data_IF_774541127408
#
_entry.id   IF_774541127408
#
_cell.length_a   1.000
_cell.length_b   1.000
_cell.length_c   1.000
_cell.angle_alpha   90.00
_cell.angle_beta   90.00
_cell.angle_gamma   90.00
#
_symmetry.space_group_name_H-M   'P 1'
#
loop_
_entity.id
_entity.type
_entity.pdbx_description
1 polymer ?
#
# COMPACT_ATOMS: atom_id res chain seq x y z
N UNK A 1 13.02 -44.06 -31.91
CA UNK A 1 13.88 -43.55 -31.21
C UNK A 1 14.30 -42.11 -32.05
N UNK A 2 14.98 -41.05 -31.08
CA UNK A 2 16.15 -40.07 -31.32
C UNK A 2 16.24 -39.91 -32.76
N UNK A 3 16.28 -38.38 -33.35
CA UNK A 3 16.87 -37.43 -32.38
C UNK A 3 16.12 -35.83 -33.07
N UNK A 4 15.92 -35.35 -31.82
CA UNK A 4 15.39 -33.65 -31.98
C UNK A 4 16.09 -33.01 -32.64
N UNK A 5 16.74 -31.73 -32.83
CA UNK A 5 17.44 -30.60 -33.14
C UNK A 5 16.88 -29.31 -33.71
N UNK A 6 16.23 -28.82 -32.89
CA UNK A 6 16.01 -27.49 -32.79
C UNK A 6 17.05 -26.12 -32.19
N UNK A 7 17.34 -26.10 -33.40
CA UNK A 7 18.31 -24.31 -33.35
C UNK A 7 17.10 -23.05 -33.23
N UNK A 8 17.78 -22.81 -31.87
CA UNK A 8 16.99 -21.14 -32.24
C UNK A 8 17.33 -20.82 -30.42
N UNK A 9 18.61 -19.86 -30.62
CA UNK A 9 19.18 -19.21 -29.75
C UNK A 9 18.14 -17.42 -29.71
N UNK A 10 17.08 -17.32 -29.17
CA UNK A 10 17.00 -16.11 -29.08
C UNK A 10 16.89 -15.49 -27.60
N UNK A 11 18.23 -14.92 -27.54
CA UNK A 11 18.35 -14.36 -25.48
C UNK A 11 17.18 -13.44 -25.62
N UNK A 12 16.18 -13.12 -25.13
CA UNK A 12 15.62 -12.45 -24.73
C UNK A 12 15.97 -11.64 -23.35
N UNK A 13 16.89 -10.79 -23.86
CA UNK A 13 17.14 -9.77 -22.46
C UNK A 13 15.88 -8.95 -22.02
N UNK A 14 15.13 -9.26 -21.66
CA UNK A 14 14.00 -8.41 -20.34
C UNK A 14 14.86 -7.57 -19.81
N UNK A 15 15.64 -6.24 -20.05
CA UNK A 15 15.86 -5.44 -18.89
C UNK A 15 14.77 -5.12 -18.21
N UNK A 16 14.19 -5.77 -16.97
CA UNK A 16 13.39 -5.28 -15.75
C UNK A 16 13.91 -4.46 -14.98
N UNK A 17 13.73 -2.98 -15.52
CA UNK A 17 13.78 -1.81 -14.89
C UNK A 17 12.93 -1.77 -13.84
N UNK A 18 13.41 -2.33 -12.67
CA UNK A 18 12.67 -2.15 -11.64
C UNK A 18 12.89 -0.81 -11.12
N UNK A 19 11.95 0.21 -11.54
CA UNK A 19 11.77 1.09 -10.80
C UNK A 19 11.96 1.00 -9.48
N UNK A 20 12.78 1.15 -8.90
CA UNK A 20 12.55 1.02 -7.16
C UNK A 20 11.34 2.68 -7.28
N UNK A 21 10.09 2.19 -6.75
CA UNK A 21 9.04 2.65 -6.07
C UNK A 21 9.37 3.29 -4.61
N UNK A 22 9.96 4.74 -4.64
CA UNK A 22 10.40 5.41 -3.32
C UNK A 22 9.02 5.90 -3.38
N UNK A 23 7.94 5.26 -2.44
CA UNK A 23 7.51 5.74 -1.84
C UNK A 23 7.74 6.83 -0.91
N UNK A 24 7.66 7.86 -1.36
CA UNK A 24 7.73 9.47 -1.33
C UNK A 24 6.79 9.18 0.57
N UNK A 25 7.69 9.47 1.63
CA UNK A 25 7.14 9.27 2.61
C UNK A 25 5.95 10.46 2.74
N UNK A 26 5.38 10.39 3.43
CA UNK A 26 3.93 11.01 3.51
C UNK A 26 4.06 12.30 4.75
N UNK A 27 3.96 13.75 4.42
CA UNK A 27 4.13 14.66 4.75
C UNK A 27 3.75 15.19 6.37
N UNK A 28 2.77 14.00 6.30
CA UNK A 28 2.06 14.13 7.91
C UNK A 28 1.68 12.98 7.87
N UNK A 29 1.44 12.25 9.17
CA UNK A 29 0.38 11.04 9.62
C UNK A 29 -0.67 11.33 9.81
N UNK A 30 -1.60 10.57 9.70
CA UNK A 30 -3.23 10.92 9.41
C UNK A 30 -3.60 9.64 10.56
N UNK A 31 -4.37 9.88 11.07
CA UNK A 31 -5.41 8.90 11.70
C UNK A 31 -6.75 9.16 11.76
N UNK A 32 -7.75 8.03 10.94
CA UNK A 32 -9.04 8.56 10.80
C UNK A 32 -9.77 7.51 12.04
N UNK A 33 -10.61 7.52 12.77
CA UNK A 33 -11.48 7.19 13.63
C UNK A 33 -12.88 6.80 13.02
N UNK A 34 -13.77 5.32 12.61
CA UNK A 34 -14.85 5.46 12.32
C UNK A 34 -16.07 4.88 13.35
N UNK A 35 -17.25 5.35 13.10
CA UNK A 35 -18.17 5.20 14.28
C UNK A 35 -19.08 4.83 13.72
N UNK A 36 -20.06 4.06 14.97
CA UNK A 36 -21.33 3.74 14.44
C UNK A 36 -22.18 4.75 14.45
N UNK A 37 -23.43 4.59 14.26
CA UNK A 37 -24.73 5.39 14.58
C UNK A 37 -24.84 5.65 16.10
N UNK A 38 -24.65 5.32 16.81
CA UNK A 38 -24.50 5.44 18.48
C UNK A 38 -22.98 6.02 18.65
N UNK A 39 -22.12 6.35 18.03
CA UNK A 39 -21.30 7.51 18.18
C UNK A 39 -19.79 5.96 18.93
N UNK A 40 -20.18 4.77 18.94
CA UNK A 40 -19.00 4.09 19.46
C UNK A 40 -18.25 3.65 18.27
N UNK A 41 -17.00 3.93 18.59
CA UNK A 41 -15.61 3.38 17.62
C UNK A 41 -15.96 1.64 16.95
N UNK A 42 -15.69 1.83 15.67
CA UNK A 42 -16.08 0.64 14.79
C UNK A 42 -14.73 -0.20 14.39
N UNK A 43 -14.05 1.11 13.97
CA UNK A 43 -12.75 0.72 13.05
C UNK A 43 -11.88 2.03 12.96
N UNK A 44 -10.71 2.04 11.92
CA UNK A 44 -9.84 2.95 12.18
C UNK A 44 -8.92 2.55 10.83
N UNK A 45 -7.67 3.78 10.50
CA UNK A 45 -6.80 3.43 10.01
C UNK A 45 -6.24 4.75 10.45
N UNK A 46 -4.46 4.07 10.37
CA UNK A 46 -3.62 5.05 10.73
C UNK A 46 -2.25 4.74 9.78
N UNK A 47 -2.02 6.11 9.01
CA UNK A 47 -1.09 6.20 8.38
C UNK A 47 -0.17 7.06 9.16
N UNK A 48 1.38 6.53 9.17
CA UNK A 48 2.52 6.83 9.93
C UNK A 48 3.31 7.84 9.09
N UNK A 49 4.43 8.41 9.37
CA UNK A 49 5.01 9.47 8.88
C UNK A 49 6.06 8.74 7.92
N UNK A 50 6.41 7.35 8.30
CA UNK A 50 7.35 6.06 7.61
C UNK A 50 6.52 5.54 6.77
N UNK A 51 5.17 5.96 5.83
CA UNK A 51 4.68 5.77 4.78
C UNK A 51 3.71 4.03 5.19
N UNK A 52 3.93 3.66 6.48
CA UNK A 52 2.79 2.90 6.98
C UNK A 52 1.50 3.07 7.29
N UNK A 53 0.74 2.25 6.28
CA UNK A 53 -0.56 2.51 6.35
C UNK A 53 -1.33 1.06 7.40
N UNK A 54 -2.17 1.27 8.34
CA UNK A 54 -2.59 0.40 9.70
C UNK A 54 -3.94 0.51 9.37
N UNK A 55 -4.71 -0.56 9.22
CA UNK A 55 -6.58 -0.66 9.36
C UNK A 55 -6.51 -1.73 10.34
N UNK A 56 -8.15 -1.27 10.87
CA UNK A 56 -8.84 -1.85 12.03
C UNK A 56 -9.86 -2.05 12.12
N UNK A 57 -10.74 -2.80 11.88
CA UNK A 57 -12.32 -2.69 12.09
C UNK A 57 -12.95 -2.71 11.21
N UNK A 58 -14.37 -1.90 11.04
CA UNK A 58 -15.08 -1.54 9.47
C UNK A 58 -14.96 -0.05 9.49
N UNK A 59 -14.53 0.21 8.22
CA UNK A 59 -14.98 1.73 7.56
C UNK A 59 -16.66 1.80 7.44
N UNK A 60 -16.85 2.81 7.81
CA UNK A 60 -18.38 3.98 8.14
C UNK A 60 -18.19 5.15 7.06
N UNK A 61 -19.14 5.99 7.09
CA UNK A 61 -19.58 6.87 6.46
C UNK A 61 -19.42 8.13 8.14
N UNK A 62 -19.59 8.03 9.10
CA UNK A 62 -19.23 8.25 9.99
C UNK A 62 -17.66 8.48 10.67
N UNK A 63 -17.38 9.28 10.60
CA UNK A 63 -15.66 9.40 10.63
C UNK A 63 -15.00 10.55 11.20
N UNK A 64 -14.07 10.56 12.05
CA UNK A 64 -13.20 11.92 12.68
C UNK A 64 -11.77 11.44 11.93
N UNK A 65 -10.93 12.37 10.94
CA UNK A 65 -9.68 12.52 11.09
C UNK A 65 -8.81 13.71 11.56
N UNK A 66 -7.85 12.75 11.99
CA UNK A 66 -6.69 13.80 12.02
C UNK A 66 -5.44 13.58 11.78
N UNK A 67 -4.62 14.82 11.47
CA UNK A 67 -3.48 14.93 10.50
C UNK A 67 -2.69 15.75 11.97
N UNK A 68 -1.64 14.79 11.80
CA UNK A 68 0.24 15.78 12.31
C UNK A 68 1.07 15.29 11.47
N UNK A 69 1.73 16.69 11.44
CA UNK A 69 3.12 17.12 10.44
C UNK A 69 4.33 15.94 10.83
N UNK A 70 4.89 15.30 10.22
CA UNK A 70 6.18 14.43 10.13
C UNK A 70 7.17 15.71 10.04
N UNK A 71 7.38 16.66 10.87
CA UNK A 71 8.23 17.36 10.74
C UNK A 71 9.77 16.85 11.82
#
# INVERSE_FOLDING_TARGET
MKKNKVIGTSLVVIVSLAAAFAYARPSQSVRTTYYDSKGKVVGGSYTSCGGGISKWGKQTAQYSSESDPCF
#
